data_IF_922852571571
#
_entry.id   IF_922852571571
#
_cell.length_a   1.000
_cell.length_b   1.000
_cell.length_c   1.000
_cell.angle_alpha   90.00
_cell.angle_beta   90.00
_cell.angle_gamma   90.00
#
_symmetry.space_group_name_H-M   'P 1'
#
loop_
_entity.id
_entity.type
_entity.pdbx_description
1 polymer ?
#
# COMPACT_ATOMS: atom_id res chain seq x y z
N UNK A 1 -43.68 18.33 -35.13
CA UNK A 1 -44.58 17.20 -35.47
C UNK A 1 -43.65 16.33 -34.16
N UNK A 2 -44.31 15.72 -33.08
CA UNK A 2 -44.09 15.31 -31.63
C UNK A 2 -43.19 15.68 -31.11
N UNK A 3 -43.44 16.86 -30.67
CA UNK A 3 -42.67 16.73 -28.87
C UNK A 3 -43.30 16.25 -27.89
N UNK A 4 -42.95 15.65 -27.06
CA UNK A 4 -43.45 14.72 -25.87
C UNK A 4 -43.94 15.25 -24.73
N UNK A 5 -44.63 15.94 -24.05
CA UNK A 5 -44.96 16.55 -22.89
C UNK A 5 -45.57 15.27 -21.91
N UNK A 6 -45.72 15.85 -20.54
CA UNK A 6 -46.04 15.06 -19.77
C UNK A 6 -45.18 14.71 -18.52
N UNK A 7 -45.61 14.80 -16.87
CA UNK A 7 -46.22 15.83 -16.27
C UNK A 7 -45.67 16.10 -14.93
N UNK A 8 -45.83 17.24 -14.66
CA UNK A 8 -45.35 17.61 -12.66
C UNK A 8 -46.69 16.61 -11.92
N UNK A 9 -45.94 16.43 -10.71
CA UNK A 9 -47.08 15.93 -9.88
C UNK A 9 -46.49 16.45 -8.78
N UNK A 10 -46.94 17.46 -7.89
CA UNK A 10 -47.40 17.87 -6.72
C UNK A 10 -47.71 17.49 -6.01
N UNK A 11 -47.19 17.50 -3.86
CA UNK A 11 -47.59 18.20 -2.88
C UNK A 11 -47.37 16.17 -2.29
N UNK A 12 -47.04 16.44 -1.25
CA UNK A 12 -47.55 15.86 -0.14
C UNK A 12 -46.66 16.62 1.36
N UNK A 13 -47.28 17.41 1.84
CA UNK A 13 -46.98 17.54 3.12
C UNK A 13 -47.67 16.49 4.37
N UNK A 14 -47.04 16.09 5.22
CA UNK A 14 -47.92 15.64 7.01
C UNK A 14 -46.72 16.18 7.76
N UNK A 15 -47.15 17.15 8.45
CA UNK A 15 -46.56 17.37 10.03
C UNK A 15 -47.31 16.20 10.58
N UNK A 16 -46.54 16.11 11.27
CA UNK A 16 -47.03 14.97 12.89
C UNK A 16 -46.26 15.28 14.00
N UNK A 17 -46.24 16.42 14.73
CA UNK A 17 -45.98 16.12 16.15
C UNK A 17 -46.47 15.15 17.13
N UNK A 18 -45.97 14.60 17.78
CA UNK A 18 -46.26 13.74 19.47
C UNK A 18 -45.18 14.11 20.44
N UNK A 19 -45.14 15.18 21.05
CA UNK A 19 -44.74 14.80 22.77
C UNK A 19 -45.42 13.68 23.72
N UNK A 20 -44.74 13.10 24.26
CA UNK A 20 -45.66 12.29 25.17
C UNK A 20 -44.34 11.92 26.48
N UNK A 21 -44.05 12.49 27.08
CA UNK A 21 -43.62 12.61 28.33
C UNK A 21 -44.40 12.17 29.66
N UNK A 22 -43.73 11.05 29.83
CA UNK A 22 -44.39 9.95 31.19
C UNK A 22 -43.52 9.75 32.07
N UNK A 23 -43.04 10.53 33.27
CA UNK A 23 -42.62 10.32 34.48
C UNK A 23 -43.26 9.34 35.39
N UNK A 24 -42.56 8.33 36.07
CA UNK A 24 -42.56 7.94 37.13
C UNK A 24 -44.45 7.36 37.53
N UNK A 25 -43.58 6.24 38.47
CA UNK A 25 -44.65 5.88 39.41
C UNK A 25 -43.98 4.77 40.05
N UNK A 26 -43.14 4.75 40.94
CA UNK A 26 -43.27 3.92 42.33
C UNK A 26 -43.86 3.37 42.72
N UNK A 27 -44.24 1.91 42.62
CA UNK A 27 -44.80 1.41 43.88
C UNK A 27 -44.47 -0.24 44.75
N UNK A 28 -43.88 0.29 45.57
CA UNK A 28 -43.65 -0.58 46.38
C UNK A 28 -45.25 -1.13 47.12
N UNK A 29 -45.01 -2.25 47.03
CA UNK A 29 -46.23 -3.10 47.88
C UNK A 29 -45.51 -4.34 48.64
N UNK A 30 -45.80 -3.68 50.21
CA UNK A 30 -45.42 -5.09 51.09
C UNK A 30 -46.63 -5.54 51.45
N UNK A 31 -46.43 -7.03 50.70
CA UNK A 31 -47.50 -8.35 51.21
C UNK A 31 -47.30 -9.24 52.14
N UNK A 32 -47.04 -9.02 52.87
CA UNK A 32 -46.93 -9.75 54.12
C UNK A 32 -48.28 -10.99 54.06
N UNK A 33 -48.26 -12.32 54.09
CA UNK A 33 -49.57 -12.77 54.57
C UNK A 33 -48.61 -14.44 54.71
N UNK A 34 -48.62 -14.46 55.67
CA UNK A 34 -48.31 -16.01 56.93
C UNK A 34 -49.87 -16.55 56.47
N UNK A 35 -49.80 -17.93 57.19
CA UNK A 35 -50.46 -18.91 57.43
C UNK A 35 -51.09 -19.86 56.13
N UNK A 36 -50.79 -21.42 57.03
CA UNK A 36 -51.56 -22.72 57.04
C UNK A 36 -51.30 -23.67 56.41
N UNK A 37 -49.95 -24.28 57.19
CA UNK A 37 -50.02 -25.64 56.99
C UNK A 37 -50.83 -26.28 56.76
N UNK A 38 -50.65 -27.35 55.41
CA UNK A 38 -51.05 -28.77 55.44
C UNK A 38 -50.18 -29.75 54.58
N UNK A 39 -49.67 -30.46 56.01
CA UNK A 39 -49.08 -32.19 56.04
C UNK A 39 -50.07 -32.68 54.66
N UNK A 40 -49.59 -32.86 53.74
CA UNK A 40 -49.99 -34.20 52.84
C UNK A 40 -48.47 -34.55 52.17
N UNK A 41 -48.30 -35.79 53.14
CA UNK A 41 -47.29 -36.76 52.44
C UNK A 41 -47.32 -37.57 50.88
N UNK A 42 -46.21 -36.71 50.04
CA UNK A 42 -46.61 -37.02 48.32
C UNK A 42 -45.13 -37.79 48.39
N UNK A 43 -45.30 -38.93 47.86
CA UNK A 43 -44.32 -39.65 47.08
C UNK A 43 -43.20 -39.01 47.29
N UNK A 44 -41.92 -39.30 47.75
CA UNK A 44 -40.30 -38.43 47.28
C UNK A 44 -39.98 -39.08 45.43
N UNK A 45 -40.52 -38.40 45.05
CA UNK A 45 -40.32 -38.16 43.27
C UNK A 45 -38.41 -38.35 43.62
N UNK A 46 -38.06 -39.31 42.79
CA UNK A 46 -36.32 -39.03 42.64
C UNK A 46 -36.03 -37.95 41.98
N UNK A 47 -35.56 -37.40 42.90
CA UNK A 47 -34.47 -36.28 41.95
C UNK A 47 -33.75 -36.65 40.90
N UNK A 48 -34.38 -36.56 39.64
CA UNK A 48 -33.82 -36.83 38.72
C UNK A 48 -32.83 -35.48 38.60
N UNK A 49 -31.57 -35.68 38.95
CA UNK A 49 -30.69 -34.51 38.56
C UNK A 49 -30.72 -34.05 37.25
N UNK A 50 -31.24 -32.87 37.08
CA UNK A 50 -31.61 -32.62 35.54
C UNK A 50 -30.07 -32.22 35.29
N UNK A 51 -28.92 -33.03 34.99
CA UNK A 51 -27.90 -32.36 33.98
C UNK A 51 -28.43 -31.46 32.99
N UNK A 52 -27.95 -29.82 33.70
CA UNK A 52 -28.60 -28.63 33.03
C UNK A 52 -27.93 -28.88 31.44
N UNK A 53 -28.47 -28.92 30.47
CA UNK A 53 -28.10 -29.44 29.04
C UNK A 53 -27.31 -28.18 28.71
N UNK A 54 -26.49 -27.94 28.69
CA UNK A 54 -25.27 -26.76 28.22
C UNK A 54 -26.27 -26.86 26.91
N UNK A 55 -26.70 -25.48 26.34
CA UNK A 55 -26.69 -25.46 25.05
C UNK A 55 -25.95 -25.35 24.22
N UNK A 56 -26.16 -26.39 23.32
CA UNK A 56 -25.37 -26.04 22.20
C UNK A 56 -25.54 -25.17 20.38
N UNK A 57 -24.27 -24.21 20.52
CA UNK A 57 -24.50 -23.60 19.90
C UNK A 57 -24.30 -23.62 17.83
N UNK A 58 -24.93 -23.28 17.41
CA UNK A 58 -24.37 -23.66 15.62
C UNK A 58 -24.00 -22.55 15.25
N UNK A 59 -22.69 -22.80 14.65
CA UNK A 59 -21.93 -21.63 13.37
C UNK A 59 -21.38 -21.91 12.37
N UNK A 60 -21.67 -21.29 11.16
CA UNK A 60 -21.73 -21.60 9.97
C UNK A 60 -20.53 -20.31 9.56
N UNK A 61 -19.47 -20.81 8.91
CA UNK A 61 -18.38 -20.14 8.59
C UNK A 61 -18.68 -19.43 6.75
N UNK A 62 -18.37 -18.19 6.55
CA UNK A 62 -18.11 -17.29 5.48
C UNK A 62 -16.63 -16.96 5.50
N UNK A 63 -15.75 -17.65 4.68
CA UNK A 63 -14.44 -17.35 4.46
C UNK A 63 -14.54 -16.12 3.06
N UNK A 64 -14.61 -15.17 2.98
CA UNK A 64 -14.80 -14.04 2.10
C UNK A 64 -13.28 -13.75 1.18
N UNK A 65 -13.12 -14.21 0.30
CA UNK A 65 -11.78 -13.84 -0.70
C UNK A 65 -12.20 -12.82 -1.24
N UNK A 66 -11.24 -11.82 -1.20
CA UNK A 66 -11.06 -10.55 -2.06
C UNK A 66 -10.77 -10.60 -3.47
N UNK A 67 -11.40 -9.86 -4.30
CA UNK A 67 -11.87 -10.17 -5.96
C UNK A 67 -10.53 -9.43 -6.52
N UNK A 68 -10.29 -10.58 -7.42
CA UNK A 68 -8.69 -10.30 -8.10
C UNK A 68 -8.12 -9.29 -9.13
N UNK A 69 -9.65 -8.48 -8.89
CA UNK A 69 -9.27 -7.16 -9.52
C UNK A 69 -10.82 -5.81 -8.95
N UNK A 70 -10.18 -4.79 -8.97
CA UNK A 70 -11.07 -4.19 -8.52
C UNK A 70 -12.03 -3.71 -8.81
N UNK A 71 -12.43 -4.59 -9.85
CA UNK A 71 -14.28 -4.87 -10.35
C UNK A 71 -14.56 -6.03 -9.87
N UNK A 72 -14.00 -7.06 -9.70
CA UNK A 72 -14.44 -8.31 -9.17
C UNK A 72 -15.02 -7.76 -7.95
N UNK A 73 -16.33 -8.96 -8.11
CA UNK A 73 -16.83 -9.12 -6.63
C UNK A 73 -16.08 -9.97 -5.57
N UNK A 74 -16.31 -10.06 -4.70
CA UNK A 74 -15.72 -10.81 -3.65
C UNK A 74 -16.12 -12.04 -3.81
N UNK A 75 -15.51 -13.25 -3.52
CA UNK A 75 -15.54 -14.72 -3.53
C UNK A 75 -15.94 -15.07 -2.32
N UNK A 76 -17.09 -15.78 -2.07
CA UNK A 76 -17.67 -15.95 -0.69
C UNK A 76 -17.45 -17.57 -0.71
N UNK A 77 -16.93 -18.73 0.15
CA UNK A 77 -16.63 -20.21 0.48
C UNK A 77 -17.73 -20.18 1.42
N UNK A 78 -18.29 -21.14 1.73
CA UNK A 78 -18.97 -21.62 2.72
C UNK A 78 -18.76 -22.92 3.48
N UNK A 79 -18.35 -22.83 4.61
CA UNK A 79 -17.77 -23.93 5.24
C UNK A 79 -18.55 -24.47 6.22
N UNK A 80 -19.00 -25.63 6.19
CA UNK A 80 -19.81 -26.58 6.98
C UNK A 80 -20.13 -26.16 8.50
N UNK A 81 -21.20 -26.20 9.12
CA UNK A 81 -21.22 -25.86 10.72
C UNK A 81 -20.76 -26.42 11.63
N UNK A 82 -20.16 -25.69 12.81
CA UNK A 82 -19.23 -26.42 13.46
C UNK A 82 -20.19 -26.00 14.69
N UNK A 83 -19.94 -26.93 15.90
CA UNK A 83 -20.93 -26.47 17.35
C UNK A 83 -19.86 -26.08 18.41
N UNK A 84 -20.12 -25.20 19.52
CA UNK A 84 -19.82 -24.60 20.35
C UNK A 84 -20.26 -25.00 21.82
N UNK A 85 -20.21 -24.37 22.65
CA UNK A 85 -20.40 -24.25 23.75
C UNK A 85 -20.73 -22.67 24.62
N UNK A 86 -21.96 -22.38 25.49
CA UNK A 86 -21.74 -21.11 26.00
C UNK A 86 -20.49 -20.83 27.27
N UNK A 87 -20.03 -22.61 27.27
CA UNK A 87 -18.71 -22.57 28.84
C UNK A 87 -17.23 -22.45 27.61
N UNK A 88 -17.26 -22.94 26.23
CA UNK A 88 -16.00 -22.76 25.84
C UNK A 88 -15.07 -21.00 25.81
N UNK A 89 -13.91 -21.28 26.48
CA UNK A 89 -12.99 -20.56 26.36
C UNK A 89 -12.98 -19.64 24.75
N UNK A 90 -12.83 -18.22 24.48
CA UNK A 90 -12.12 -18.20 23.26
C UNK A 90 -11.15 -18.49 22.64
N UNK A 91 -9.91 -18.93 23.11
CA UNK A 91 -9.40 -20.20 22.47
C UNK A 91 -9.79 -21.10 22.08
N UNK A 92 -10.54 -22.19 22.83
CA UNK A 92 -11.27 -23.54 22.04
C UNK A 92 -12.49 -23.34 20.90
N UNK A 93 -12.96 -22.10 20.83
CA UNK A 93 -13.70 -21.08 19.93
C UNK A 93 -12.55 -20.89 19.03
N UNK A 94 -11.86 -20.42 18.74
CA UNK A 94 -10.64 -20.22 17.64
C UNK A 94 -10.34 -21.47 17.55
N UNK A 95 -9.96 -22.38 17.92
CA UNK A 95 -9.47 -23.56 17.76
C UNK A 95 -10.34 -24.65 16.67
N UNK A 96 -11.38 -24.56 17.27
CA UNK A 96 -12.47 -25.50 16.43
C UNK A 96 -13.07 -24.53 15.26
N UNK A 97 -13.02 -23.17 15.08
CA UNK A 97 -13.47 -22.09 13.92
C UNK A 97 -12.24 -22.55 13.09
N UNK A 98 -10.71 -22.56 13.17
CA UNK A 98 -9.65 -22.86 12.45
C UNK A 98 -9.84 -24.35 11.65
N UNK A 99 -10.20 -25.40 12.75
CA UNK A 99 -9.80 -26.61 12.51
C UNK A 99 -11.39 -26.76 11.23
N UNK A 100 -12.74 -26.23 11.44
CA UNK A 100 -13.50 -26.13 10.52
C UNK A 100 -13.43 -25.31 9.21
N UNK A 101 -12.88 -23.81 9.48
CA UNK A 101 -12.66 -23.24 8.17
C UNK A 101 -11.79 -23.45 7.09
N UNK A 102 -10.68 -24.14 7.45
CA UNK A 102 -9.54 -24.46 6.96
C UNK A 102 -9.94 -25.88 5.80
N UNK A 103 -9.58 -25.36 4.75
CA UNK A 103 -9.35 -26.85 3.42
C UNK A 103 -8.75 -27.77 3.84
N UNK A 104 -8.65 -29.10 3.58
CA UNK A 104 -7.67 -30.46 3.72
C UNK A 104 -6.19 -29.92 3.08
N UNK A 105 -5.74 -29.47 4.36
CA UNK A 105 -3.85 -29.54 3.87
C UNK A 105 -3.47 -27.90 4.17
N UNK A 106 -4.23 -26.97 5.29
CA UNK A 106 -3.80 -25.88 5.68
C UNK A 106 -3.44 -26.08 7.02
N UNK A 107 -2.94 -25.33 7.56
CA UNK A 107 -2.64 -25.42 9.04
C UNK A 107 -3.61 -25.04 9.87
N UNK A 108 -4.52 -25.74 11.04
CA UNK A 108 -5.49 -25.49 11.81
C UNK A 108 -5.40 -25.15 12.65
N UNK A 109 -4.12 -24.05 13.10
CA UNK A 109 -4.05 -23.46 14.23
C UNK A 109 -4.70 -22.25 14.02
N UNK A 110 -5.38 -21.70 15.41
CA UNK A 110 -6.13 -20.06 15.41
C UNK A 110 -4.90 -19.24 15.05
N UNK A 111 -3.71 -19.40 15.50
CA UNK A 111 -2.47 -18.52 14.77
C UNK A 111 -2.72 -17.94 13.39
N UNK A 112 -3.23 -19.13 12.11
CA UNK A 112 -3.48 -18.72 11.08
C UNK A 112 -4.33 -17.85 9.98
N UNK A 113 -5.43 -17.46 11.66
CA UNK A 113 -6.62 -16.82 10.82
C UNK A 113 -6.42 -15.69 11.46
N UNK A 114 -6.54 -14.45 10.68
CA UNK A 114 -6.48 -12.72 10.50
C UNK A 114 -7.69 -12.65 11.65
N UNK A 115 -7.35 -12.61 12.65
CA UNK A 115 -7.89 -12.21 13.85
C UNK A 115 -9.14 -10.53 13.91
N UNK A 116 -8.01 -9.61 13.22
CA UNK A 116 -8.71 -8.27 13.27
C UNK A 116 -9.83 -7.99 12.24
N UNK A 117 -9.72 -8.84 11.31
CA UNK A 117 -10.98 -9.02 10.68
C UNK A 117 -12.08 -9.94 10.85
N UNK A 118 -12.31 -10.68 11.89
CA UNK A 118 -12.93 -11.66 12.21
C UNK A 118 -14.27 -10.96 13.01
N UNK A 119 -15.45 -11.31 12.15
CA UNK A 119 -17.11 -10.49 12.34
C UNK A 119 -17.96 -11.44 12.75
N UNK A 120 -18.90 -11.46 12.92
CA UNK A 120 -19.99 -12.54 12.97
C UNK A 120 -21.37 -11.63 13.18
N UNK A 121 -22.17 -12.68 12.93
CA UNK A 121 -23.76 -11.83 13.17
C UNK A 121 -24.51 -12.79 13.40
N UNK A 122 -25.62 -12.79 13.73
CA UNK A 122 -26.75 -13.98 14.26
C UNK A 122 -27.81 -13.90 12.97
N UNK A 123 -27.92 -15.33 12.38
CA UNK A 123 -29.18 -15.73 11.29
C UNK A 123 -30.62 -15.01 11.59
N UNK A 124 -30.65 -14.84 12.18
CA UNK A 124 -32.43 -14.10 12.89
C UNK A 124 -31.63 -13.23 13.75
N UNK A 125 -32.70 -12.33 13.58
CA UNK A 125 -33.27 -11.55 12.29
C UNK A 125 -32.43 -11.51 11.39
N UNK A 126 -32.44 -11.82 10.21
CA UNK A 126 -31.73 -11.50 8.68
C UNK A 126 -30.86 -10.12 8.51
N UNK A 127 -31.46 -8.97 9.09
CA UNK A 127 -30.60 -7.65 8.94
C UNK A 127 -30.09 -7.55 10.29
N UNK A 128 -29.50 -8.39 10.99
CA UNK A 128 -28.31 -8.35 11.97
C UNK A 128 -27.09 -7.36 11.38
N UNK A 129 -26.81 -6.38 12.02
CA UNK A 129 -25.44 -6.29 11.74
C UNK A 129 -23.62 -6.82 12.16
N UNK A 130 -23.05 -6.55 11.01
CA UNK A 130 -21.95 -7.31 11.10
C UNK A 130 -21.34 -6.85 12.78
N UNK A 131 -21.02 -7.86 13.23
CA UNK A 131 -19.64 -7.10 14.84
C UNK A 131 -18.94 -7.98 15.16
N UNK A 132 -17.60 -6.66 15.33
CA UNK A 132 -16.46 -7.83 15.36
C UNK A 132 -16.27 -8.82 16.89
N UNK A 133 -15.22 -9.51 16.39
CA UNK A 133 -15.26 -11.03 17.44
C UNK A 133 -13.87 -10.96 17.60
N UNK A 134 -12.75 -10.03 17.23
CA UNK A 134 -11.62 -10.00 17.76
C UNK A 134 -11.28 -9.91 19.35
N UNK A 135 -11.67 -8.93 19.90
CA UNK A 135 -11.20 -8.17 21.50
C UNK A 135 -12.25 -9.43 22.03
N UNK A 136 -11.66 -9.82 23.18
CA UNK A 136 -11.93 -10.77 24.63
C UNK A 136 -13.66 -10.10 25.13
N UNK A 137 -13.61 -8.81 24.60
CA UNK A 137 -14.96 -7.71 24.65
C UNK A 137 -16.04 -8.38 23.89
N UNK A 138 -15.73 -8.58 22.44
CA UNK A 138 -16.08 -8.88 21.53
C UNK A 138 -16.78 -10.73 21.53
N UNK A 139 -16.10 -11.85 22.25
CA UNK A 139 -16.11 -12.42 22.23
C UNK A 139 -17.38 -12.97 23.51
N UNK A 140 -16.97 -11.87 24.63
CA UNK A 140 -17.86 -11.85 25.56
C UNK A 140 -19.20 -11.44 25.27
N UNK A 141 -19.04 -10.35 24.52
CA UNK A 141 -20.62 -10.12 24.02
C UNK A 141 -21.22 -10.90 22.79
N UNK A 142 -20.54 -11.53 22.57
CA UNK A 142 -21.21 -12.75 21.40
C UNK A 142 -21.97 -14.37 22.22
N UNK A 143 -20.78 -14.57 23.61
CA UNK A 143 -21.67 -15.49 24.57
C UNK A 143 -22.81 -14.96 25.05
N UNK A 144 -22.59 -13.57 25.48
CA UNK A 144 -23.82 -12.83 26.30
C UNK A 144 -24.93 -12.75 25.41
N UNK A 145 -25.11 -12.31 23.72
CA UNK A 145 -26.05 -12.46 23.27
C UNK A 145 -26.83 -13.87 22.90
N UNK A 146 -26.02 -14.62 22.92
CA UNK A 146 -26.13 -16.11 22.97
C UNK A 146 -26.66 -16.79 23.91
N UNK A 147 -26.08 -16.75 25.31
CA UNK A 147 -27.10 -16.62 26.55
C UNK A 147 -28.22 -16.21 26.71
N UNK A 148 -28.13 -14.68 26.51
CA UNK A 148 -29.89 -14.44 26.25
C UNK A 148 -30.71 -14.73 25.29
N UNK A 149 -30.57 -14.95 24.20
CA UNK A 149 -31.40 -16.08 23.08
C UNK A 149 -31.47 -17.30 23.74
N UNK A 150 -30.66 -18.50 24.48
CA UNK A 150 -31.22 -19.67 24.58
C UNK A 150 -31.88 -19.61 25.75
N UNK A 151 -31.81 -18.41 26.71
CA UNK A 151 -32.93 -18.23 28.21
C UNK A 151 -34.17 -18.20 27.88
N UNK A 152 -34.38 -17.68 26.44
CA UNK A 152 -35.47 -17.16 25.73
C UNK A 152 -36.13 -18.19 24.68
N UNK A 153 -35.42 -19.42 24.58
CA UNK A 153 -35.77 -20.58 23.88
C UNK A 153 -35.98 -20.40 22.24
N UNK A 154 -34.52 -19.38 21.88
CA UNK A 154 -34.84 -18.75 20.90
C UNK A 154 -33.51 -19.44 19.80
N UNK A 155 -33.67 -19.27 18.39
CA UNK A 155 -32.66 -19.92 17.92
C UNK A 155 -30.83 -19.24 17.94
N UNK A 156 -29.97 -19.83 18.64
CA UNK A 156 -28.67 -19.73 18.85
C UNK A 156 -27.88 -19.44 17.51
N UNK A 157 -28.36 -19.90 16.11
CA UNK A 157 -27.49 -19.74 15.10
C UNK A 157 -27.13 -18.52 14.75
N UNK A 158 -25.66 -18.74 14.35
CA UNK A 158 -24.68 -17.40 14.24
C UNK A 158 -23.71 -17.82 12.54
N UNK A 159 -23.34 -16.50 11.78
CA UNK A 159 -22.43 -16.81 11.15
C UNK A 159 -21.21 -16.38 11.06
N UNK A 160 -20.54 -16.60 11.02
CA UNK A 160 -18.92 -16.35 11.00
C UNK A 160 -17.92 -15.98 10.03
N UNK A 161 -17.79 -14.85 9.94
CA UNK A 161 -17.06 -13.85 8.37
C UNK A 161 -15.54 -14.02 8.74
N UNK A 162 -14.40 -15.02 7.71
CA UNK A 162 -13.32 -15.00 8.07
C UNK A 162 -12.66 -14.23 6.98
N UNK A 163 -11.32 -13.32 6.36
CA UNK A 163 -11.01 -13.34 5.70
C UNK A 163 -10.43 -14.54 5.13
N UNK A 164 -9.84 -14.60 3.83
CA UNK A 164 -8.94 -15.89 3.34
C UNK A 164 -7.76 -15.65 4.35
N UNK A 165 -7.35 -17.02 4.68
CA UNK A 165 -6.22 -17.92 5.36
C UNK A 165 -5.12 -17.21 4.41
N UNK A 166 -3.83 -17.19 5.17
CA UNK A 166 -2.75 -16.73 4.79
C UNK A 166 -2.82 -18.41 4.42
N UNK A 167 -2.11 -18.75 2.74
CA UNK A 167 -1.59 -20.16 3.00
C UNK A 167 -0.08 -20.21 3.53
N UNK A 168 0.15 -21.01 4.48
CA UNK A 168 0.90 -21.69 5.17
C UNK A 168 1.98 -22.59 4.67
N UNK A 169 2.91 -21.78 3.76
CA UNK A 169 4.02 -22.49 2.63
C UNK A 169 3.94 -23.58 3.50
N UNK A 170 3.73 -24.70 2.55
CA UNK A 170 3.73 -26.10 2.76
C UNK A 170 5.30 -25.88 2.58
N UNK A 171 6.14 -26.25 3.55
CA UNK A 171 7.53 -26.97 3.46
C UNK A 171 7.84 -27.97 2.41
N UNK A 172 8.13 -27.96 1.41
CA UNK A 172 8.13 -28.84 0.71
C UNK A 172 8.99 -30.21 1.07
N UNK A 173 7.52 -30.84 1.49
CA UNK A 173 8.08 -32.54 1.87
C UNK A 173 9.03 -33.15 0.91
N UNK A 174 9.91 -32.86 1.21
CA UNK A 174 11.12 -34.02 0.56
C UNK A 174 10.73 -34.74 0.25
N UNK A 175 10.20 -35.10 -1.36
CA UNK A 175 10.19 -36.89 -2.25
C UNK A 175 8.89 -36.82 -2.86
N UNK A 176 8.99 -35.09 -3.94
CA UNK A 176 8.58 -35.45 -5.21
C UNK A 176 9.09 -35.05 -6.58
N UNK A 177 10.04 -35.23 -7.07
CA UNK A 177 10.93 -35.58 -8.32
C UNK A 177 9.52 -35.65 -9.25
N UNK A 178 8.87 -34.20 -9.82
CA UNK A 178 8.24 -34.78 -11.22
C UNK A 178 7.21 -33.57 -11.81
N UNK A 179 8.01 -32.56 -12.82
CA UNK A 179 7.66 -31.74 -13.59
C UNK A 179 7.70 -30.09 -12.98
N UNK A 180 8.38 -29.48 -12.84
CA UNK A 180 8.33 -28.55 -12.36
C UNK A 180 8.09 -27.03 -13.49
N UNK A 181 7.28 -27.27 -13.91
CA UNK A 181 7.11 -26.01 -15.25
C UNK A 181 5.84 -25.27 -15.64
N UNK A 182 5.02 -25.37 -14.16
CA UNK A 182 4.18 -24.82 -14.24
C UNK A 182 3.75 -24.24 -12.99
N UNK A 183 4.51 -24.67 -11.94
CA UNK A 183 4.16 -23.63 -10.31
C UNK A 183 4.84 -22.58 -10.28
N UNK A 184 5.49 -21.86 -10.84
CA UNK A 184 6.27 -20.86 -10.87
C UNK A 184 5.67 -19.64 -11.35
N UNK A 185 4.64 -19.59 -11.55
CA UNK A 185 3.47 -18.83 -12.04
C UNK A 185 2.81 -18.44 -11.17
N UNK A 186 2.09 -19.31 -10.18
CA UNK A 186 1.42 -18.85 -9.07
C UNK A 186 2.35 -18.18 -8.04
N UNK A 187 3.52 -18.41 -7.61
CA UNK A 187 4.24 -17.97 -6.97
C UNK A 187 4.89 -16.56 -6.38
N UNK A 188 4.82 -16.07 -7.73
CA UNK A 188 4.96 -14.71 -7.82
C UNK A 188 3.78 -13.37 -7.84
N UNK A 189 2.61 -14.07 -7.93
CA UNK A 189 0.98 -13.57 -7.86
C UNK A 189 0.67 -13.76 -6.04
N UNK A 190 1.35 -14.02 -5.71
CA UNK A 190 1.03 -14.22 -4.45
C UNK A 190 1.48 -13.40 -2.64
N UNK A 191 2.03 -12.35 -3.49
CA UNK A 191 2.49 -11.27 -2.05
C UNK A 191 1.20 -10.75 -1.43
N UNK A 192 1.57 -10.48 -0.60
CA UNK A 192 0.13 -10.06 0.59
C UNK A 192 -0.75 -9.46 0.56
N UNK A 193 -2.14 -9.97 0.33
CA UNK A 193 -3.16 -9.65 -0.13
C UNK A 193 -3.56 -8.41 0.49
N UNK A 194 -3.44 -7.27 -0.07
CA UNK A 194 -3.67 -5.89 0.02
C UNK A 194 -2.49 -4.89 -0.85
N UNK A 195 -1.27 -5.61 -0.96
CA UNK A 195 0.01 -4.89 -0.94
C UNK A 195 -0.13 -4.62 -3.05
N UNK A 196 -0.13 -3.63 -3.09
CA UNK A 196 -0.61 -3.21 -4.36
C UNK A 196 1.10 -3.77 -5.23
N UNK A 197 0.47 -4.52 -6.59
CA UNK A 197 1.94 -5.12 -7.13
C UNK A 197 3.98 -3.88 -7.06
N UNK A 198 3.70 -2.83 -7.33
CA UNK A 198 4.25 -2.00 -6.85
C UNK A 198 5.07 -2.43 -5.62
N UNK A 199 4.33 -2.36 -4.13
CA UNK A 199 4.86 -2.14 -2.94
C UNK A 199 5.21 -3.70 -2.76
N UNK A 200 4.67 -5.00 -3.90
CA UNK A 200 5.81 -5.99 -3.75
C UNK A 200 6.99 -6.17 -4.49
N UNK A 201 6.88 -5.30 -5.59
CA UNK A 201 8.28 -5.61 -6.12
C UNK A 201 9.14 -4.65 -5.39
N UNK A 202 8.58 -3.88 -4.48
CA UNK A 202 9.56 -2.66 -3.71
C UNK A 202 9.94 -3.66 -2.56
N UNK A 203 9.15 -4.29 -1.89
CA UNK A 203 9.53 -5.36 -0.82
C UNK A 203 10.21 -6.33 -1.09
N UNK A 204 10.54 -6.64 -2.38
CA UNK A 204 11.34 -8.01 -3.10
C UNK A 204 11.75 -7.27 -3.20
N UNK A 205 12.69 -6.02 -4.12
CA UNK A 205 13.80 -5.21 -4.03
C UNK A 205 14.69 -4.77 -2.87
N UNK A 206 14.36 -4.44 -2.08
CA UNK A 206 14.86 -4.77 -0.66
C UNK A 206 15.35 -5.51 0.11
N UNK A 207 14.45 -7.15 0.41
CA UNK A 207 14.86 -7.84 0.13
C UNK A 207 16.20 -8.41 0.04
N UNK A 208 16.24 -8.29 -1.29
CA UNK A 208 17.28 -8.87 -2.01
C UNK A 208 17.82 -7.69 -2.78
N UNK A 209 18.50 -6.30 -1.68
CA UNK A 209 19.26 -5.55 -2.75
C UNK A 209 21.08 -6.03 -2.59
N UNK A 210 21.11 -6.99 -2.29
CA UNK A 210 22.71 -7.69 -1.83
C UNK A 210 23.25 -7.82 -2.72
N UNK A 211 21.97 -8.88 -3.15
CA UNK A 211 22.00 -9.91 -4.31
C UNK A 211 21.72 -9.22 -5.74
N UNK A 212 21.08 -8.57 -5.90
CA UNK A 212 20.79 -7.47 -6.89
C UNK A 212 21.69 -6.45 -7.24
N UNK A 213 22.69 -5.83 -6.25
CA UNK A 213 23.80 -5.15 -6.38
C UNK A 213 24.90 -5.73 -7.09
N UNK A 214 24.97 -7.37 -6.59
CA UNK A 214 26.40 -8.05 -6.60
C UNK A 214 26.13 -8.17 -8.27
N UNK A 215 24.75 -8.22 -8.84
CA UNK A 215 24.26 -8.50 -10.08
C UNK A 215 25.14 -7.94 -10.90
N UNK A 216 24.50 -6.72 -10.88
CA UNK A 216 24.41 -5.61 -11.83
C UNK A 216 26.34 -5.00 -11.58
N UNK A 217 26.90 -4.94 -10.55
CA UNK A 217 28.76 -5.25 -9.82
C UNK A 217 29.09 -5.96 -11.06
N UNK A 218 28.85 -7.20 -10.90
CA UNK A 218 29.25 -8.41 -12.44
C UNK A 218 29.11 -8.26 -14.24
N UNK A 219 28.04 -7.72 -14.00
CA UNK A 219 26.91 -6.84 -15.65
C UNK A 219 26.35 -5.53 -15.72
N UNK A 220 27.88 -4.72 -15.55
CA UNK A 220 27.26 -3.27 -15.54
C UNK A 220 26.63 -2.91 -16.73
N UNK A 221 26.15 -2.50 -16.55
CA UNK A 221 25.99 -1.14 -18.09
C UNK A 221 26.67 -1.01 -18.94
N UNK A 222 26.55 -1.73 -20.60
CA UNK A 222 27.99 -1.52 -21.41
C UNK A 222 28.92 -2.32 -21.41
N UNK A 223 28.40 -3.75 -20.94
CA UNK A 223 29.25 -4.73 -20.52
C UNK A 223 29.42 -5.83 -21.29
N UNK A 224 28.68 -4.95 -22.48
CA UNK A 224 28.65 -5.97 -23.81
C UNK A 224 28.75 -5.09 -25.25
N UNK A 225 29.61 -5.10 -25.86
CA UNK A 225 29.96 -3.93 -26.90
C UNK A 225 29.13 -3.96 -27.99
N UNK A 226 27.75 -4.59 -27.92
CA UNK A 226 26.76 -5.21 -29.39
C UNK A 226 25.33 -4.19 -28.41
N UNK A 227 25.96 -4.21 -27.05
CA UNK A 227 24.76 -2.87 -26.33
C UNK A 227 24.99 -2.11 -25.47
N UNK A 228 25.34 -1.17 -25.93
CA UNK A 228 26.65 -0.04 -24.92
C UNK A 228 25.08 0.88 -23.82
N UNK A 229 24.21 0.34 -23.83
CA UNK A 229 23.47 0.87 -23.23
C UNK A 229 22.66 -0.03 -21.83
N UNK A 230 23.05 -1.26 -22.58
CA UNK A 230 21.99 -2.55 -21.67
C UNK A 230 23.16 -2.86 -20.55
N UNK A 231 22.89 -3.34 -19.31
CA UNK A 231 23.44 -4.85 -18.74
C UNK A 231 23.02 -6.10 -19.41
N UNK A 232 23.81 -6.43 -19.88
CA UNK A 232 23.58 -7.98 -20.68
C UNK A 232 24.64 -9.00 -20.22
N UNK A 233 23.57 -10.41 -20.01
CA UNK A 233 23.88 -11.36 -19.76
C UNK A 233 24.25 -12.12 -21.17
N UNK A 234 25.49 -12.80 -20.72
CA UNK A 234 25.96 -13.60 -22.29
C UNK A 234 26.28 -15.19 -22.11
N UNK A 235 25.70 -15.83 -22.19
CA UNK A 235 25.73 -17.25 -21.92
C UNK A 235 27.08 -17.90 -22.57
N UNK A 236 28.22 -18.50 -21.85
CA UNK A 236 29.67 -18.83 -22.12
C UNK A 236 29.16 -19.97 -23.26
N UNK A 237 29.90 -19.96 -24.94
CA UNK A 237 29.65 -20.46 -25.48
C UNK A 237 28.58 -20.50 -26.42
N UNK A 238 27.79 -19.69 -26.34
CA UNK A 238 26.46 -19.65 -27.24
C UNK A 238 26.24 -18.17 -27.48
N UNK A 239 25.61 -17.71 -28.48
CA UNK A 239 24.97 -16.59 -28.97
C UNK A 239 24.03 -15.93 -28.22
N UNK A 240 23.85 -16.48 -27.76
CA UNK A 240 22.66 -16.26 -26.65
C UNK A 240 22.62 -15.30 -25.69
N UNK A 241 22.02 -13.66 -25.10
CA UNK A 241 22.25 -12.99 -25.05
C UNK A 241 20.93 -12.25 -24.13
N UNK A 242 21.02 -12.29 -22.93
CA UNK A 242 19.61 -11.48 -22.03
C UNK A 242 20.33 -10.27 -21.64
N UNK A 243 18.84 -9.26 -21.53
CA UNK A 243 18.88 -7.81 -20.60
C UNK A 243 18.95 -8.29 -19.54
N UNK A 244 19.33 -7.85 -18.50
CA UNK A 244 19.58 -7.56 -17.20
C UNK A 244 18.53 -6.35 -16.55
N UNK A 245 17.44 -6.53 -17.13
CA UNK A 245 16.33 -5.28 -16.08
C UNK A 245 15.84 -5.78 -14.69
N UNK A 246 15.46 -4.57 -14.25
CA UNK A 246 15.03 -4.67 -12.63
C UNK A 246 13.94 -6.02 -12.24
N UNK A 247 13.47 -6.45 -12.95
CA UNK A 247 12.61 -7.36 -12.99
C UNK A 247 13.20 -8.92 -13.12
N UNK A 248 14.22 -9.09 -13.91
CA UNK A 248 15.33 -10.18 -14.06
C UNK A 248 16.01 -10.75 -13.24
N UNK A 249 16.90 -9.36 -12.78
CA UNK A 249 17.64 -9.26 -11.73
C UNK A 249 17.13 -9.26 -10.31
N UNK A 250 15.80 -9.50 -9.95
CA UNK A 250 15.46 -9.99 -9.20
C UNK A 250 14.91 -11.03 -9.13
N UNK A 251 14.09 -11.81 -9.90
CA UNK A 251 14.19 -13.02 -10.29
C UNK A 251 15.53 -14.13 -9.96
N UNK A 252 16.75 -13.75 -10.63
CA UNK A 252 18.00 -14.09 -10.18
C UNK A 252 18.74 -14.15 -9.20
N UNK A 253 18.21 -13.08 -8.55
CA UNK A 253 18.60 -12.30 -6.99
C UNK A 253 17.67 -13.38 -5.95
N UNK A 254 16.71 -13.76 -5.89
CA UNK A 254 15.70 -14.80 -5.36
C UNK A 254 16.01 -16.28 -5.72
N UNK A 255 16.71 -16.63 -6.88
CA UNK A 255 17.16 -17.65 -6.87
C UNK A 255 18.24 -17.76 -6.58
N UNK A 256 19.68 -17.13 -6.70
CA UNK A 256 20.50 -17.03 -5.78
C UNK A 256 20.56 -17.06 -4.12
N UNK A 257 19.72 -16.76 -3.53
CA UNK A 257 19.18 -16.60 -2.29
C UNK A 257 18.51 -17.61 -1.69
N UNK A 258 18.00 -18.54 -2.74
CA UNK A 258 17.55 -19.50 -2.35
C UNK A 258 18.55 -21.26 -2.66
N UNK A 259 19.88 -20.37 -2.99
CA UNK A 259 20.53 -21.40 -3.52
C UNK A 259 20.15 -22.62 -4.60
N UNK A 260 18.98 -21.85 -5.75
CA UNK A 260 18.82 -22.68 -7.06
C UNK A 260 19.83 -21.97 -7.75
N UNK A 261 20.53 -21.05 -7.80
CA UNK A 261 21.66 -20.73 -8.73
C UNK A 261 22.89 -19.65 -8.37
N UNK A 262 23.63 -19.39 -9.29
CA UNK A 262 24.89 -19.15 -9.29
C UNK A 262 24.61 -17.35 -9.66
N UNK A 263 25.49 -16.95 -9.49
CA UNK A 263 26.08 -15.80 -9.99
C UNK A 263 26.52 -15.60 -11.44
N UNK A 264 26.95 -17.07 -11.27
CA UNK A 264 27.66 -16.91 -13.06
C UNK A 264 26.57 -17.01 -14.07
N UNK A 265 25.76 -18.02 -13.57
CA UNK A 265 24.20 -18.48 -14.21
C UNK A 265 23.23 -18.21 -14.12
N UNK A 266 21.90 -17.70 -14.95
CA UNK A 266 20.87 -17.13 -14.37
C UNK A 266 19.99 -18.35 -14.07
N UNK A 267 18.62 -18.28 -13.77
CA UNK A 267 17.96 -19.42 -12.93
C UNK A 267 17.18 -19.87 -14.50
N UNK A 268 16.68 -20.95 -14.58
CA UNK A 268 16.00 -21.61 -15.64
C UNK A 268 14.01 -20.77 -15.53
N UNK A 269 14.00 -19.66 -15.91
CA UNK A 269 13.06 -19.19 -15.63
C UNK A 269 12.28 -18.58 -16.81
N UNK A 270 11.25 -18.27 -17.21
CA UNK A 270 10.19 -17.47 -18.30
C UNK A 270 11.09 -16.52 -18.46
N UNK A 271 11.60 -15.47 -17.76
CA UNK A 271 12.48 -14.01 -17.61
C UNK A 271 13.83 -14.61 -18.32
N UNK A 272 14.43 -15.31 -18.67
CA UNK A 272 15.37 -16.23 -19.46
C UNK A 272 15.61 -17.03 -19.90
N UNK A 273 14.21 -17.19 -20.86
CA UNK A 273 13.29 -18.31 -21.92
C UNK A 273 14.31 -17.84 -23.49
N UNK A 274 14.02 -18.56 -24.06
CA UNK A 274 15.03 -18.31 -25.40
C UNK A 274 13.96 -17.76 -26.20
N UNK A 275 13.19 -17.20 -26.07
CA UNK A 275 12.13 -16.33 -26.56
C UNK A 275 12.45 -14.65 -26.16
N UNK A 276 13.02 -14.52 -25.40
CA UNK A 276 13.14 -13.54 -24.65
C UNK A 276 14.63 -12.63 -24.69
N UNK A 277 15.24 -13.70 -25.82
CA UNK A 277 17.14 -13.24 -25.95
C UNK A 277 17.26 -11.80 -26.97
N UNK A 278 17.99 -11.54 -26.35
CA UNK A 278 18.25 -10.22 -27.37
C UNK A 278 18.76 -10.44 -28.45
N UNK A 279 18.25 -9.87 -29.90
CA UNK A 279 18.93 -10.29 -31.01
C UNK A 279 20.00 -9.15 -31.11
N UNK A 280 21.21 -9.43 -31.89
CA UNK A 280 21.97 -8.82 -32.24
C UNK A 280 21.78 -7.71 -33.09
N UNK A 281 21.80 -6.21 -32.91
CA UNK A 281 21.72 -5.75 -34.23
C UNK A 281 21.99 -5.95 -35.39
N UNK A 282 21.72 -6.19 -36.12
CA UNK A 282 21.54 -6.35 -37.32
C UNK A 282 22.66 -5.44 -37.74
N UNK A 283 24.25 -6.01 -38.02
CA UNK A 283 25.34 -4.78 -38.30
C UNK A 283 24.91 -4.32 -39.55
N UNK A 284 24.74 -2.81 -39.43
CA UNK A 284 23.75 -2.24 -40.65
C UNK A 284 25.88 -2.56 -41.77
N UNK A 285 25.62 -2.92 -42.89
CA UNK A 285 26.20 -3.27 -43.61
C UNK A 285 27.33 -1.80 -43.75
N UNK A 286 28.49 -1.73 -43.52
CA UNK A 286 29.54 -1.07 -44.03
C UNK A 286 29.36 -0.94 -45.06
N UNK A 287 29.21 0.21 -45.92
CA UNK A 287 29.40 0.48 -46.98
C UNK A 287 31.21 0.33 -47.05
N UNK A 288 31.86 -0.59 -47.53
CA UNK A 288 32.91 -0.75 -48.12
C UNK A 288 33.32 0.07 -49.09
N UNK A 289 33.73 1.46 -48.31
CA UNK A 289 33.90 2.26 -49.60
C UNK A 289 35.73 1.88 -49.98
N UNK A 290 35.63 1.01 -51.43
CA UNK A 290 36.82 0.61 -51.63
C UNK A 290 36.87 1.80 -52.43
N UNK A 291 38.04 2.33 -51.89
CA UNK A 291 38.84 3.21 -53.00
C UNK A 291 40.12 3.20 -53.03
N UNK A 292 40.57 2.86 -54.20
CA UNK A 292 41.51 2.25 -54.42
C UNK A 292 42.78 2.64 -54.34
N UNK A 293 43.71 2.04 -54.14
CA UNK A 293 45.56 2.96 -54.02
C UNK A 293 45.88 3.44 -55.59
N UNK A 294 46.36 4.77 -54.96
CA UNK A 294 46.70 4.99 -56.15
C UNK A 294 48.34 6.01 -55.67
N UNK A 295 49.33 5.36 -55.32
CA UNK A 295 51.00 5.91 -55.10
C UNK A 295 50.84 7.72 -55.48
N UNK A 296 51.22 8.13 -54.56
CA UNK A 296 52.17 9.56 -54.98
C UNK A 296 53.26 10.16 -53.35
N UNK A 297 54.17 10.38 -53.61
CA UNK A 297 55.13 11.19 -53.06
C UNK A 297 54.91 12.26 -51.69
N UNK A 298 55.71 11.97 -50.71
CA UNK A 298 57.16 13.01 -50.16
C UNK A 298 56.37 14.54 -49.83
N UNK A 299 55.99 14.80 -48.72
CA UNK A 299 56.83 16.36 -48.20
C UNK A 299 56.27 16.42 -46.63
N UNK A 300 57.29 16.22 -46.10
CA UNK A 300 57.83 17.39 -45.11
C UNK A 300 57.20 17.61 -43.55
N UNK A 301 57.44 16.89 -42.72
CA UNK A 301 57.10 17.52 -41.30
C UNK A 301 57.53 19.45 -40.98
N UNK A 302 56.44 19.78 -40.23
CA UNK A 302 56.95 20.54 -38.83
C UNK A 302 56.50 19.97 -37.58
N UNK A 303 58.04 20.64 -37.11
CA UNK A 303 58.37 20.25 -35.48
C UNK A 303 56.99 21.76 -34.50
N UNK A 304 56.96 21.34 -33.35
CA UNK A 304 56.56 21.97 -32.14
C UNK A 304 55.34 22.10 -31.92
N UNK A 305 54.62 22.03 -30.46
CA UNK A 305 55.57 22.41 -29.50
C UNK A 305 54.69 21.76 -28.36
N UNK A 306 54.77 20.91 -27.20
CA UNK A 306 54.63 20.84 -26.28
C UNK A 306 54.74 22.41 -24.94
N UNK A 307 53.32 22.57 -24.57
CA UNK A 307 53.78 23.12 -23.40
C UNK A 307 52.56 22.85 -22.18
N UNK A 308 52.23 22.12 -20.92
CA UNK A 308 53.38 22.67 -20.15
C UNK A 308 52.84 22.29 -18.41
N UNK A 309 54.25 21.99 -17.70
CA UNK A 309 53.89 20.88 -16.50
C UNK A 309 53.38 21.87 -15.38
N UNK A 310 52.87 21.51 -14.51
CA UNK A 310 52.58 21.94 -13.22
C UNK A 310 51.78 22.84 -12.63
N UNK A 311 51.59 23.19 -11.19
CA UNK A 311 51.36 22.62 -10.56
C UNK A 311 50.04 22.27 -9.49
N UNK A 312 50.48 21.06 -8.37
CA UNK A 312 50.07 21.28 -6.82
C UNK A 312 49.62 22.46 -6.07
N UNK A 313 48.31 22.01 -5.42
CA UNK A 313 47.73 22.63 -4.47
C UNK A 313 47.06 21.83 -3.08
N UNK A 314 47.94 21.73 -2.13
CA UNK A 314 47.17 21.26 -0.56
C UNK A 314 46.47 22.36 0.06
N UNK A 315 46.05 21.42 1.14
CA UNK A 315 44.88 22.65 1.83
C UNK A 315 43.66 22.95 2.01
N UNK A 316 42.85 22.58 2.88
CA UNK A 316 43.08 22.37 4.38
C UNK A 316 42.06 22.20 5.28
N UNK A 317 41.76 21.82 5.97
CA UNK A 317 40.75 21.21 7.43
C UNK A 317 40.75 22.77 7.95
N UNK A 318 39.80 22.70 8.33
CA UNK A 318 39.30 23.44 9.78
C UNK A 318 38.87 22.37 10.31
N UNK A 319 38.73 22.12 11.97
CA UNK A 319 38.89 21.57 13.49
C UNK A 319 37.78 22.53 13.91
N UNK A 320 36.92 21.75 15.03
CA UNK A 320 36.42 22.67 16.18
C UNK A 320 34.11 22.53 16.37
N UNK A 321 33.98 21.56 16.83
CA UNK A 321 33.10 21.68 17.96
C UNK A 321 32.04 23.00 17.81
N UNK A 322 30.75 22.87 18.44
CA UNK A 322 30.37 23.29 18.99
C UNK A 322 28.88 22.70 19.27
N UNK A 323 28.18 22.08 20.47
CA UNK A 323 27.18 21.62 20.61
C UNK A 323 25.81 22.65 20.96
N UNK A 324 24.94 22.30 20.41
CA UNK A 324 23.40 23.28 20.33
C UNK A 324 23.18 23.16 22.08
N UNK A 325 23.14 24.44 22.80
CA UNK A 325 22.13 23.93 23.86
C UNK A 325 21.00 23.66 24.41
N UNK A 326 20.64 23.43 25.39
CA UNK A 326 19.23 22.98 25.60
C UNK A 326 18.23 23.97 25.91
N UNK A 327 17.22 23.00 25.01
CA UNK A 327 16.16 24.09 24.59
C UNK A 327 15.06 24.23 25.85
N UNK A 328 14.42 25.09 26.91
CA UNK A 328 13.73 25.45 27.54
C UNK A 328 12.44 25.42 27.76
N UNK A 329 11.57 24.86 28.52
CA UNK A 329 10.12 24.33 28.33
C UNK A 329 9.32 25.68 28.42
N UNK A 330 8.32 26.05 28.01
CA UNK A 330 7.37 26.90 27.71
C UNK A 330 6.24 26.05 27.97
N UNK A 331 5.23 26.73 28.83
CA UNK A 331 4.01 26.72 28.79
C UNK A 331 2.95 27.04 28.18
N UNK A 332 2.06 26.01 27.67
CA UNK A 332 1.01 26.34 27.04
C UNK A 332 -0.22 26.88 28.72
N UNK A 333 -1.39 28.18 27.87
CA UNK A 333 -2.01 27.82 29.06
C UNK A 333 -3.56 28.12 28.15
N UNK A 334 -4.56 27.58 28.55
CA UNK A 334 -5.50 27.15 28.17
C UNK A 334 -6.52 28.21 27.63
N UNK A 335 -6.98 28.45 25.94
CA UNK A 335 -7.91 29.65 25.92
C UNK A 335 -9.47 29.05 25.78
N UNK A 336 -10.00 28.84 26.96
CA UNK A 336 -11.58 29.29 27.08
C UNK A 336 -12.30 30.91 26.68
N UNK A 337 -13.84 30.74 26.03
CA UNK A 337 -14.47 31.54 26.02
C UNK A 337 -14.63 32.83 25.07
N UNK A 338 -15.28 32.87 24.20
CA UNK A 338 -16.79 33.02 24.34
C UNK A 338 -16.90 35.03 23.05
N UNK A 339 -18.12 34.95 22.29
CA UNK A 339 -18.68 35.97 21.93
C UNK A 339 -18.76 37.12 22.64
N UNK A 340 -18.64 38.38 22.08
CA UNK A 340 -19.73 38.76 21.53
C UNK A 340 -19.42 40.62 21.76
N UNK A 341 -19.83 41.26 20.52
CA UNK A 341 -20.05 42.58 20.53
C UNK A 341 -19.97 43.55 21.46
N UNK A 342 -19.80 44.90 20.74
CA UNK A 342 -20.60 46.27 20.95
C UNK A 342 -19.53 47.17 21.01
N UNK A 343 -19.77 48.17 19.85
CA UNK A 343 -19.97 50.19 19.59
C UNK A 343 -19.06 51.15 20.23
N UNK A 344 -18.19 51.64 19.37
CA UNK A 344 -18.08 53.26 19.24
C UNK A 344 -17.75 53.94 20.34
N UNK A 345 -17.14 55.37 20.43
CA UNK A 345 -16.50 55.95 19.10
C UNK A 345 -15.42 56.92 19.67
N UNK A 346 -14.58 57.90 18.66
CA UNK A 346 -13.94 59.05 19.17
C UNK A 346 -12.94 59.25 19.47
N UNK A 347 -11.43 59.67 19.32
CA UNK A 347 -10.96 60.36 18.69
C UNK A 347 -10.39 61.72 19.40
N UNK A 348 -8.90 61.81 19.17
CA UNK A 348 -8.37 62.78 19.62
C UNK A 348 -6.62 62.49 19.07
N UNK A 349 -5.63 63.16 18.54
CA UNK A 349 -3.89 63.27 17.92
C UNK A 349 -3.56 63.73 18.87
N UNK A 350 -2.28 63.06 19.19
CA UNK A 350 -1.45 63.48 19.66
C UNK A 350 0.01 63.37 19.15
N UNK A 351 0.89 63.77 18.79
CA UNK A 351 2.53 64.21 18.45
C UNK A 351 3.19 63.43 19.34
N UNK A 352 3.76 61.81 18.58
CA UNK A 352 5.11 61.66 19.55
C UNK A 352 6.38 61.64 18.25
N UNK A 353 7.31 61.94 18.78
CA UNK A 353 8.40 62.10 18.23
C UNK A 353 9.18 60.89 17.48
N UNK A 354 9.79 60.85 16.18
CA UNK A 354 10.65 59.84 15.50
C UNK A 354 11.36 59.50 16.61
N UNK A 355 11.60 57.99 16.86
CA UNK A 355 13.15 57.35 17.30
C UNK A 355 13.40 56.46 16.14
N UNK A 356 14.70 56.55 15.74
CA UNK A 356 15.64 56.20 14.77
C UNK A 356 15.35 54.69 14.56
N UNK A 357 15.36 54.08 13.02
CA UNK A 357 15.95 53.02 12.27
C UNK A 357 16.64 52.19 13.67
N UNK A 358 16.83 50.91 13.90
CA UNK A 358 17.55 49.62 14.07
C UNK A 358 16.86 48.55 13.74
N UNK A 359 16.84 48.32 12.36
CA UNK A 359 16.48 47.08 11.64
C UNK A 359 17.72 46.36 12.10
N UNK A 360 16.93 45.23 12.76
CA UNK A 360 17.83 43.82 12.75
C UNK A 360 16.24 42.60 12.92
N UNK A 361 16.39 42.83 11.30
CA UNK A 361 14.97 41.69 10.91
C UNK A 361 16.11 40.51 10.54
N UNK A 362 16.88 39.28 11.46
CA UNK A 362 16.84 38.45 11.06
C UNK A 362 15.55 37.15 11.29
N UNK A 363 14.37 37.95 10.74
CA UNK A 363 13.66 36.47 10.94
C UNK A 363 14.01 35.51 9.77
N UNK A 364 14.25 34.42 10.35
CA UNK A 364 14.72 33.20 9.09
C UNK A 364 13.23 32.99 8.65
N UNK A 365 13.30 33.29 7.53
CA UNK A 365 12.27 33.19 6.03
C UNK A 365 11.95 31.68 6.79
N UNK A 366 10.83 31.36 6.32
CA UNK A 366 10.24 29.31 6.16
C UNK A 366 11.15 29.08 4.93
N UNK A 367 11.90 28.11 5.70
CA UNK A 367 12.54 26.76 4.41
C UNK A 367 11.57 26.47 3.28
N UNK A 368 11.91 27.49 2.14
CA UNK A 368 11.51 27.81 0.78
C UNK A 368 11.59 26.60 0.22
N UNK A 369 9.95 26.05 -0.72
CA UNK A 369 9.86 25.14 -1.01
C UNK A 369 10.88 24.40 -1.75
N UNK A 370 10.86 22.78 -2.07
CA UNK A 370 12.49 22.30 -2.00
C UNK A 370 12.60 22.51 -3.54
N UNK A 371 12.71 23.63 -4.32
CA UNK A 371 12.96 23.66 -5.48
C UNK A 371 14.42 23.45 -6.00
N UNK A 372 14.65 21.55 -6.85
CA UNK A 372 15.91 21.56 -7.07
C UNK A 372 16.37 22.31 -7.76
N UNK A 373 17.43 22.74 -7.71
CA UNK A 373 18.38 23.95 -8.59
C UNK A 373 18.82 23.22 -10.00
N UNK A 374 18.46 23.39 -10.96
CA UNK A 374 18.69 22.59 -11.99
C UNK A 374 19.76 23.40 -12.97
N UNK A 375 20.85 22.39 -13.47
CA UNK A 375 22.03 22.92 -13.92
C UNK A 375 21.59 24.21 -15.12
N UNK A 376 20.37 23.92 -15.94
CA UNK A 376 20.22 24.89 -16.78
C UNK A 376 18.47 24.16 -16.60
N UNK A 377 17.73 25.64 -17.17
CA UNK A 377 16.56 25.60 -16.91
C UNK A 377 15.83 24.82 -18.14
N UNK A 378 15.53 23.72 -17.87
CA UNK A 378 14.62 22.53 -18.68
C UNK A 378 13.07 23.23 -19.37
N UNK A 379 12.88 23.24 -20.17
CA UNK A 379 11.46 23.61 -20.94
C UNK A 379 10.56 22.55 -20.77
N UNK A 380 9.28 22.71 -20.69
CA UNK A 380 8.36 21.78 -20.87
C UNK A 380 8.22 20.72 -22.01
N UNK A 381 8.70 21.61 -23.01
CA UNK A 381 9.03 20.75 -24.33
C UNK A 381 9.90 19.72 -24.37
N UNK A 382 10.37 20.35 -24.28
CA UNK A 382 11.91 19.36 -24.01
C UNK A 382 11.94 17.95 -22.94
N UNK A 383 11.23 18.83 -21.80
CA UNK A 383 10.88 17.29 -20.62
C UNK A 383 10.01 16.33 -21.42
N UNK A 384 8.96 17.00 -22.07
CA UNK A 384 8.05 16.04 -23.25
C UNK A 384 8.79 15.07 -24.19
N UNK A 385 9.60 15.64 -24.68
CA UNK A 385 10.44 15.08 -26.17
C UNK A 385 11.20 14.19 -25.54
N UNK A 386 11.95 14.33 -24.44
CA UNK A 386 12.41 13.43 -23.72
C UNK A 386 12.38 12.45 -23.01
N UNK A 387 10.83 12.48 -22.24
CA UNK A 387 10.41 11.35 -21.85
C UNK A 387 9.58 10.55 -22.67
N UNK A 388 9.47 11.15 -24.32
CA UNK A 388 7.94 10.33 -24.73
C UNK A 388 6.93 10.61 -23.93
N UNK A 389 5.98 11.97 -23.54
CA UNK A 389 5.21 12.43 -23.05
C UNK A 389 4.12 12.83 -24.43
N UNK A 390 2.52 12.32 -24.36
CA UNK A 390 2.00 12.40 -25.58
C UNK A 390 1.76 14.03 -25.73
N UNK A 391 0.94 14.53 -26.57
CA UNK A 391 0.61 15.83 -27.04
C UNK A 391 -0.55 16.68 -25.79
N UNK A 392 -1.55 15.13 -25.59
CA UNK A 392 -3.00 15.39 -24.71
C UNK A 392 -2.09 15.59 -23.72
N UNK A 393 -1.29 15.20 -23.30
CA UNK A 393 -0.62 14.65 -21.41
C UNK A 393 -0.02 16.26 -21.10
N UNK A 394 1.13 16.78 -22.24
CA UNK A 394 1.60 17.93 -22.28
C UNK A 394 0.41 19.35 -22.49
N UNK A 395 -0.58 19.21 -22.88
CA UNK A 395 -1.38 20.33 -22.82
C UNK A 395 -2.63 20.23 -21.55
N UNK A 396 -2.34 19.03 -20.77
CA UNK A 396 -2.88 18.97 -19.31
C UNK A 396 -1.73 19.18 -18.57
N UNK A 397 -0.18 19.48 -18.84
CA UNK A 397 0.52 19.93 -17.86
C UNK A 397 0.66 21.25 -18.29
N UNK A 398 0.89 21.64 -19.39
CA UNK A 398 0.86 23.39 -19.51
C UNK A 398 -0.25 23.93 -18.75
N UNK A 399 -1.67 23.44 -18.55
CA UNK A 399 -2.71 23.83 -17.93
C UNK A 399 -2.76 23.54 -16.35
N UNK A 400 -1.74 22.44 -15.91
CA UNK A 400 -1.48 23.14 -14.62
C UNK A 400 -0.04 23.83 -14.09
N UNK A 401 0.14 24.35 -15.29
CA UNK A 401 1.87 25.28 -14.90
C UNK A 401 2.60 24.60 -14.39
N UNK A 402 2.88 23.28 -14.82
CA UNK A 402 3.72 22.34 -14.35
C UNK A 402 5.32 23.29 -15.05
N UNK A 403 6.61 22.94 -14.35
CA UNK A 403 7.96 23.24 -14.51
C UNK A 403 8.67 21.97 -14.02
N UNK A 404 9.32 21.33 -15.04
CA UNK A 404 10.33 20.34 -14.66
C UNK A 404 11.41 20.60 -13.44
N UNK A 405 11.19 19.48 -12.66
CA UNK A 405 11.81 19.74 -11.47
C UNK A 405 11.10 19.95 -10.00
N UNK A 406 9.90 20.32 -10.20
CA UNK A 406 9.45 21.05 -9.31
C UNK A 406 8.82 20.10 -8.67
N UNK A 407 8.80 19.23 -7.22
CA UNK A 407 8.23 18.49 -6.54
C UNK A 407 6.75 18.82 -6.35
N UNK A 408 6.75 19.81 -6.00
CA UNK A 408 4.58 19.98 -5.64
C UNK A 408 3.79 19.16 -6.01
N UNK A 409 4.12 18.72 -7.50
CA UNK A 409 3.57 17.75 -8.35
C UNK A 409 3.17 16.97 -8.18
N UNK A 410 3.90 16.29 -7.03
CA UNK A 410 3.57 14.84 -6.40
C UNK A 410 2.86 15.07 -5.31
N UNK A 411 2.29 15.95 -4.97
CA UNK A 411 1.30 15.97 -4.16
C UNK A 411 0.37 16.97 -4.16
N UNK A 412 -0.39 16.99 -5.54
CA UNK A 412 -1.00 17.54 -5.99
C UNK A 412 -2.23 16.45 -5.32
N UNK A 413 -3.70 17.07 -5.23
CA UNK A 413 -4.86 16.68 -5.12
C UNK A 413 -5.52 15.91 -6.10
N UNK A 414 -6.41 15.08 -6.29
CA UNK A 414 -6.64 14.70 -6.64
C UNK A 414 -7.81 15.99 -8.06
N UNK A 415 -8.24 16.35 -7.13
CA UNK A 415 -9.21 17.85 -7.72
C UNK A 415 -8.65 18.56 -8.77
N UNK A 416 -7.22 18.98 -8.26
CA UNK A 416 -6.21 19.57 -9.26
C UNK A 416 -5.89 18.60 -10.37
N UNK A 417 -5.56 17.58 -10.77
CA UNK A 417 -4.76 16.80 -11.49
C UNK A 417 -5.59 16.58 -12.60
N UNK A 418 -6.90 15.75 -11.91
CA UNK A 418 -8.07 15.33 -12.33
C UNK A 418 -9.10 16.35 -12.73
N UNK A 419 -9.12 17.36 -11.73
CA UNK A 419 -11.01 17.93 -12.45
C UNK A 419 -10.33 19.36 -12.92
N UNK A 420 -9.03 20.25 -12.70
CA UNK A 420 -8.70 21.51 -12.90
C UNK A 420 -7.76 20.99 -14.33
N UNK A 421 -6.55 20.07 -14.63
CA UNK A 421 -5.93 19.64 -15.49
C UNK A 421 -6.79 18.63 -16.62
N UNK A 422 -7.54 17.51 -16.26
CA UNK A 422 -7.96 16.80 -16.85
C UNK A 422 -7.12 15.90 -17.12
N UNK A 423 -6.54 15.11 -16.32
CA UNK A 423 -5.30 13.97 -16.25
C UNK A 423 -6.71 12.87 -15.90
N UNK A 424 -6.65 11.98 -16.55
CA UNK A 424 -7.76 10.13 -15.86
C UNK A 424 -6.12 9.99 -15.37
N UNK A 425 -6.50 8.64 -14.66
CA UNK A 425 -5.80 8.64 -13.26
C UNK A 425 -4.12 7.73 -13.88
N UNK A 426 -4.32 6.72 -15.06
CA UNK A 426 -3.23 6.23 -15.49
C UNK A 426 -2.20 7.12 -16.18
N UNK A 427 -2.60 8.08 -16.98
CA UNK A 427 -1.84 9.08 -17.54
C UNK A 427 -0.84 9.79 -16.34
N UNK A 428 -1.86 10.50 -15.66
CA UNK A 428 -0.98 10.93 -14.07
C UNK A 428 0.13 10.20 -13.46
N UNK A 429 -0.33 8.90 -12.72
CA UNK A 429 0.82 7.90 -12.38
C UNK A 429 1.93 7.55 -13.28
N UNK A 430 1.91 7.50 -14.97
CA UNK A 430 2.58 7.45 -16.07
C UNK A 430 3.75 9.09 -15.46
N UNK A 431 3.27 10.32 -16.08
CA UNK A 431 3.84 11.36 -15.85
C UNK A 431 4.61 11.20 -14.57
N UNK A 432 4.22 11.20 -13.29
CA UNK A 432 4.80 11.32 -11.90
C UNK A 432 5.95 9.95 -11.66
N UNK A 433 5.65 9.03 -12.73
CA UNK A 433 7.21 8.36 -12.83
C UNK A 433 8.20 8.32 -13.49
N UNK A 434 7.81 9.23 -14.97
CA UNK A 434 8.63 9.96 -15.54
C UNK A 434 9.46 11.07 -15.14
N UNK A 435 8.63 12.04 -14.37
CA UNK A 435 8.92 13.00 -13.82
C UNK A 435 9.96 12.98 -12.38
N UNK A 436 9.78 11.45 -11.61
CA UNK A 436 10.94 11.02 -10.96
C UNK A 436 12.03 10.67 -11.38
N UNK A 437 11.93 9.94 -12.86
CA UNK A 437 13.18 9.30 -13.50
C UNK A 437 14.02 10.68 -14.00
N UNK A 438 13.56 12.33 -14.09
CA UNK A 438 14.23 13.05 -14.56
C UNK A 438 14.53 13.36 -13.05
N UNK A 439 14.52 13.73 -11.92
CA UNK A 439 15.00 14.21 -10.49
C UNK A 439 15.79 13.30 -10.30
N UNK A 440 16.22 11.94 -10.88
CA UNK A 440 16.84 11.03 -10.97
C UNK A 440 18.26 11.18 -12.03
N UNK A 441 18.01 11.84 -13.24
CA UNK A 441 18.90 11.89 -13.95
C UNK A 441 19.40 13.10 -13.87
N UNK A 442 18.56 14.19 -13.00
CA UNK A 442 19.82 15.72 -13.20
C UNK A 442 20.29 15.44 -11.80
N UNK A 443 19.64 14.43 -10.86
CA UNK A 443 21.08 14.25 -10.12
C UNK A 443 22.36 13.39 -10.46
N UNK A 444 21.55 13.11 -11.38
CA UNK A 444 23.16 11.66 -11.68
C UNK A 444 23.14 12.60 -12.76
N UNK A 445 23.52 14.13 -12.82
CA UNK A 445 23.88 14.99 -14.19
C UNK A 445 24.05 14.42 -15.53
N UNK A 446 22.92 13.28 -15.99
CA UNK A 446 22.29 13.00 -17.26
C UNK A 446 22.05 14.33 -17.88
N UNK A 447 21.41 15.14 -17.23
CA UNK A 447 21.30 16.53 -17.81
C UNK A 447 21.98 18.57 -17.92
N UNK A 448 23.10 17.48 -17.90
CA UNK A 448 24.54 18.67 -17.76
C UNK A 448 25.31 18.71 -18.81
N UNK A 449 24.96 18.40 -20.81
CA UNK A 449 24.54 18.49 -21.52
C UNK A 449 24.82 19.85 -22.39
#
# INVERSE_FOLDING_TARGET
MNVKEVPEEDGSVTDSSSDDDREDQLKDDDGDNDNSDTSTQRPSKKVKTEDEDIPTITAYIEVVAPGHTLRAKPTVEHHGPFFFSLDDSQSTFLNALASAAVPEGHSTSASAINQKKLTWKQNMPKNDSKKPLLSPDGYKALISALSKLSLKGKDTTITVFLPLLSKVQKLPSANTNLHQDDAELEEFSQGPIGSSIREQKDLLNHQYANEINEIYSMYPIGNDPRWLLKCVYSEPGTQNCWEINGANAVVWAVAIAEKRTDKDKPPVSMHFSHDRRLKAPATTTQVSNNVDSTTAAAAVLPPHALPGMQPHYPYGFPPYYSYPPPMPFAPYPHAAHGAHHVAQPYGYPDDRPCTPLLRDATNSTPNSPMKMVLPHPVSLTEFCDHYFIDDEDKQCLTKLKFQPGDRRVEHLGRDDWQGFAGFSKLPWDDFLSKHKHFIQDVKNRFWDV
#
